data_IF_644525973150
#
_entry.id   IF_644525973150
#
_cell.length_a   1.000
_cell.length_b   1.000
_cell.length_c   1.000
_cell.angle_alpha   90.00
_cell.angle_beta   90.00
_cell.angle_gamma   90.00
#
_symmetry.space_group_name_H-M   'P 1'
#
loop_
_entity.id
_entity.type
_entity.pdbx_description
1 polymer ?
#
# COMPACT_ATOMS: atom_id res chain seq x y z
N UNK A 1 -4.70 10.04 10.09
CA UNK A 1 -5.60 9.16 10.53
C UNK A 1 -4.52 7.91 10.75
N UNK A 2 -3.66 7.48 9.33
CA UNK A 2 -2.99 6.29 9.60
C UNK A 2 -2.19 6.35 10.46
N UNK A 3 -1.30 7.08 11.37
CA UNK A 3 -0.73 6.96 12.32
C UNK A 3 -1.69 6.72 13.54
N UNK A 4 -2.51 7.08 13.78
CA UNK A 4 -3.41 6.60 14.92
C UNK A 4 -4.07 5.34 14.74
N UNK A 5 -4.09 4.96 13.67
CA UNK A 5 -4.60 3.46 13.35
C UNK A 5 -3.54 2.47 13.76
N UNK A 6 -2.24 2.58 13.10
CA UNK A 6 -1.55 1.76 13.39
C UNK A 6 -0.89 2.33 15.21
N UNK A 7 -1.72 2.89 15.75
CA UNK A 7 -1.32 3.48 17.57
C UNK A 7 0.57 3.90 17.07
N UNK A 8 0.79 4.27 16.32
CA UNK A 8 2.07 5.42 16.50
C UNK A 8 1.49 6.26 17.61
N UNK A 9 0.83 7.25 17.43
CA UNK A 9 0.36 8.07 19.16
C UNK A 9 -0.75 7.20 19.48
N UNK A 10 -0.89 7.57 20.96
CA UNK A 10 -2.31 7.71 21.61
C UNK A 10 -3.10 8.77 21.37
N UNK A 11 -4.33 8.02 21.06
CA UNK A 11 -5.79 9.29 21.08
C UNK A 11 -5.76 10.10 22.25
N UNK A 12 -6.47 11.73 22.29
CA UNK A 12 -6.37 12.42 23.65
C UNK A 12 -7.65 12.02 23.81
N UNK A 13 -8.90 11.24 23.04
CA UNK A 13 -10.43 11.08 23.12
C UNK A 13 -11.02 10.34 22.03
N UNK A 14 -12.27 9.32 22.49
CA UNK A 14 -12.32 9.03 21.76
C UNK A 14 -12.30 7.49 22.05
N UNK A 15 -12.51 6.24 20.93
CA UNK A 15 -11.90 5.26 20.68
C UNK A 15 -12.23 4.99 19.51
N UNK A 16 -10.52 3.65 18.93
CA UNK A 16 -10.78 3.41 17.52
C UNK A 16 -10.72 1.73 18.07
N UNK A 17 -11.81 0.75 17.10
CA UNK A 17 -11.83 -0.30 17.60
C UNK A 17 -11.98 -1.36 16.06
N UNK A 18 -11.14 -2.12 16.33
CA UNK A 18 -10.88 -3.36 15.23
C UNK A 18 -11.57 -4.60 15.90
N UNK A 19 -12.91 -4.98 14.90
CA UNK A 19 -13.85 -5.98 14.62
C UNK A 19 -14.10 -5.97 16.08
N UNK A 20 -14.38 -4.43 16.72
CA UNK A 20 -15.50 -4.16 18.03
C UNK A 20 -14.35 -4.11 19.35
N UNK A 21 -13.04 -4.82 19.23
CA UNK A 21 -11.87 -4.62 20.35
C UNK A 21 -11.27 -3.15 19.79
N UNK A 22 -11.51 -2.34 21.16
CA UNK A 22 -10.40 -0.90 20.88
C UNK A 22 -9.26 -1.53 21.12
N UNK A 23 -8.37 -0.91 20.33
CA UNK A 23 -6.70 -0.95 20.27
C UNK A 23 -5.91 -0.30 21.32
N UNK A 24 -6.41 0.24 22.14
CA UNK A 24 -6.10 0.76 23.10
C UNK A 24 -5.71 -0.70 23.99
N UNK A 25 -6.44 -1.62 23.77
CA UNK A 25 -6.48 -2.90 24.45
C UNK A 25 -5.73 -4.18 24.41
N UNK A 26 -4.79 -3.52 22.93
CA UNK A 26 -4.13 -4.59 22.23
C UNK A 26 -2.69 -4.02 22.46
N UNK A 27 -1.48 -4.86 22.53
CA UNK A 27 -0.45 -4.73 22.19
C UNK A 27 0.12 -3.41 21.10
N UNK A 28 0.49 -2.49 20.92
CA UNK A 28 1.27 -2.17 19.34
C UNK A 28 1.86 -3.45 18.28
N UNK A 29 2.28 -4.45 19.26
CA UNK A 29 2.99 -5.30 18.15
C UNK A 29 1.71 -5.90 17.36
N UNK A 30 0.35 -6.60 18.70
CA UNK A 30 -0.20 -6.99 18.16
C UNK A 30 -1.51 -6.05 16.81
N UNK A 31 -1.51 -5.03 16.96
CA UNK A 31 -1.98 -3.65 16.34
C UNK A 31 -1.30 -3.81 14.97
N UNK A 32 0.42 -4.03 14.73
CA UNK A 32 1.02 -3.74 13.86
C UNK A 32 0.91 -5.26 13.02
N UNK A 33 0.80 -6.14 13.23
CA UNK A 33 0.73 -7.37 12.85
C UNK A 33 -0.75 -7.54 11.62
N UNK A 34 -1.66 -6.70 11.78
CA UNK A 34 -2.96 -6.54 11.59
C UNK A 34 -2.47 -5.44 10.02
N UNK A 35 -1.74 -5.05 10.12
CA UNK A 35 -1.52 -4.18 8.91
C UNK A 35 -0.27 -4.57 8.18
N UNK A 36 -0.42 -4.66 6.74
CA UNK A 36 0.29 -4.35 6.10
C UNK A 36 0.34 -2.77 5.47
N UNK A 37 2.16 -2.44 5.06
CA UNK A 37 2.00 -0.96 4.51
C UNK A 37 2.59 -1.46 3.18
N UNK A 38 2.35 -0.48 2.27
CA UNK A 38 2.63 -0.21 0.92
C UNK A 38 3.08 1.64 0.94
N UNK A 39 3.74 2.17 0.92
CA UNK A 39 4.32 3.89 1.00
C UNK A 39 4.99 4.05 -0.24
N UNK A 40 4.53 5.45 -0.13
CA UNK A 40 5.15 5.78 -1.14
C UNK A 40 6.93 6.26 -1.58
N UNK A 41 7.37 6.56 -0.50
CA UNK A 41 8.83 6.37 -0.28
C UNK A 41 9.20 4.56 0.11
N UNK A 42 9.61 4.03 -1.09
CA UNK A 42 10.23 2.70 -0.77
C UNK A 42 11.41 2.80 -0.16
N UNK A 43 11.25 1.54 0.82
CA UNK A 43 12.55 1.63 1.50
C UNK A 43 13.09 0.00 1.22
N UNK A 44 14.11 -0.26 0.80
CA UNK A 44 14.97 -1.02 0.96
C UNK A 44 16.12 -1.10 1.92
N UNK A 45 16.42 -1.63 3.04
CA UNK A 45 17.86 -2.23 3.15
C UNK A 45 18.69 -2.95 2.67
N UNK A 46 19.81 -2.79 2.93
CA UNK A 46 20.94 -3.28 2.39
C UNK A 46 21.08 -4.72 3.23
N UNK A 47 21.02 -5.88 2.03
CA UNK A 47 20.87 -7.20 1.99
C UNK A 47 20.53 -7.65 0.90
N UNK A 48 19.91 -8.90 0.99
CA UNK A 48 19.60 -9.54 0.03
C UNK A 48 18.53 -9.46 -0.37
N UNK A 49 17.90 -9.77 -2.02
CA UNK A 49 16.72 -9.79 -2.40
C UNK A 49 15.62 -10.26 -1.25
N UNK A 50 15.77 -11.71 -1.09
CA UNK A 50 15.20 -12.58 -0.25
C UNK A 50 14.96 -11.86 1.53
N UNK A 51 16.26 -11.60 1.94
CA UNK A 51 15.92 -10.57 2.89
C UNK A 51 14.96 -9.59 2.99
N UNK A 52 15.46 -9.01 2.13
CA UNK A 52 14.17 -7.49 1.74
C UNK A 52 12.65 -8.14 1.39
N UNK A 53 12.35 -9.52 1.20
CA UNK A 53 10.80 -9.55 0.67
C UNK A 53 10.42 -10.21 2.13
N UNK A 54 11.80 -11.50 2.60
CA UNK A 54 11.07 -11.99 3.70
C UNK A 54 10.70 -11.03 5.46
N UNK A 55 11.94 -9.98 5.01
CA UNK A 55 11.96 -8.96 6.42
C UNK A 55 11.85 -10.11 7.49
N UNK A 56 10.88 -9.63 8.28
CA UNK A 56 11.00 -10.10 9.91
C UNK A 56 9.91 -11.92 9.82
N UNK A 57 9.41 -11.97 8.62
CA UNK A 57 8.27 -13.32 8.52
C UNK A 57 9.48 -14.63 8.74
N UNK A 58 8.92 -15.46 9.19
CA UNK A 58 9.56 -16.96 9.58
C UNK A 58 8.76 -17.51 8.94
N UNK A 59 9.02 -19.02 8.63
CA UNK A 59 8.64 -19.98 7.76
C UNK A 59 8.22 -19.57 6.03
N UNK A 60 8.42 -18.59 5.23
CA UNK A 60 8.49 -18.42 4.35
C UNK A 60 9.38 -18.89 3.39
N UNK A 61 8.46 -20.12 2.34
CA UNK A 61 8.96 -20.80 1.45
C UNK A 61 9.39 -20.37 -0.06
N UNK A 62 10.59 -20.58 -0.60
CA UNK A 62 11.39 -21.02 -2.12
C UNK A 62 9.88 -20.57 -3.04
N UNK A 63 8.84 -21.21 -2.77
CA UNK A 63 8.11 -21.76 -3.47
C UNK A 63 7.10 -19.99 -3.28
N UNK A 64 6.42 -19.88 -1.82
CA UNK A 64 5.98 -18.57 -1.94
C UNK A 64 6.48 -17.10 -2.21
N UNK A 65 7.91 -17.26 -2.37
CA UNK A 65 8.81 -15.95 -2.98
C UNK A 65 8.45 -16.22 -4.56
N UNK A 66 8.84 -17.12 -5.37
CA UNK A 66 8.73 -17.60 -6.52
C UNK A 66 7.16 -16.84 -7.58
N UNK A 67 6.28 -17.43 -6.21
CA UNK A 67 4.81 -17.16 -6.73
C UNK A 67 4.26 -16.20 -6.45
N UNK A 68 4.72 -15.19 -5.33
CA UNK A 68 4.70 -13.97 -5.08
C UNK A 68 5.73 -13.00 -6.36
N UNK A 69 6.89 -13.34 -6.53
CA UNK A 69 7.43 -12.62 -7.02
C UNK A 69 6.82 -12.30 -8.93
N UNK A 70 6.26 -13.98 -9.24
CA UNK A 70 5.51 -14.10 -10.30
C UNK A 70 4.36 -12.72 -10.59
N UNK A 71 3.32 -12.83 -9.52
CA UNK A 71 2.26 -12.43 -9.63
C UNK A 71 2.95 -10.39 -9.70
N UNK A 72 3.82 -10.33 -8.95
CA UNK A 72 4.40 -9.08 -9.27
C UNK A 72 4.90 -8.71 -10.47
N UNK A 73 5.96 -9.85 -10.83
CA UNK A 73 6.64 -9.27 -12.42
C UNK A 73 7.46 -9.13 -11.60
N UNK A 74 8.10 -9.79 -11.04
CA UNK A 74 9.49 -9.61 -10.41
C UNK A 74 10.18 -11.05 -10.84
N UNK A 75 9.56 -12.17 -11.44
CA UNK A 75 10.58 -12.89 -11.79
C UNK A 75 11.61 -13.11 -12.81
N UNK A 76 11.40 -12.03 -14.00
CA UNK A 76 12.48 -12.23 -14.43
C UNK A 76 13.35 -11.03 -14.24
N UNK A 77 13.55 -10.12 -13.23
CA UNK A 77 14.15 -9.57 -12.79
C UNK A 77 14.99 -10.37 -11.82
N UNK A 78 14.52 -10.76 -10.77
CA UNK A 78 14.99 -12.02 -10.57
C UNK A 78 16.10 -13.18 -10.84
N UNK A 79 15.50 -13.47 -12.08
CA UNK A 79 16.20 -14.27 -12.67
C UNK A 79 17.91 -13.44 -13.41
N UNK A 80 17.65 -12.61 -13.53
CA UNK A 80 18.99 -11.82 -14.05
C UNK A 80 19.64 -11.55 -13.27
N UNK A 81 19.35 -10.71 -12.26
CA UNK A 81 20.43 -11.12 -11.05
C UNK A 81 21.49 -12.39 -10.50
N UNK A 82 22.95 -12.14 -10.69
CA UNK A 82 23.87 -13.15 -10.66
C UNK A 82 23.34 -14.37 -9.46
N UNK A 83 22.89 -13.70 -8.58
CA UNK A 83 22.42 -15.08 -7.51
C UNK A 83 21.43 -15.12 -6.94
N UNK A 84 20.53 -14.13 -8.16
CA UNK A 84 18.83 -14.59 -7.88
C UNK A 84 18.37 -13.95 -6.59
N UNK A 85 17.81 -14.39 -5.45
CA UNK A 85 17.26 -13.63 -4.54
C UNK A 85 18.37 -14.10 -3.35
N UNK A 86 19.30 -14.33 -3.62
CA UNK A 86 20.61 -13.86 -2.51
C UNK A 86 21.27 -13.00 -2.88
N UNK A 87 20.90 -12.21 -4.04
CA UNK A 87 21.79 -10.90 -4.85
C UNK A 87 21.57 -10.24 -3.91
N UNK A 88 22.71 -9.40 -3.24
CA UNK A 88 22.39 -8.61 -2.24
C UNK A 88 22.62 -6.97 -3.19
N UNK A 89 21.29 -6.11 -2.57
CA UNK A 89 20.81 -5.19 -3.05
C UNK A 89 21.36 -3.85 -1.98
N UNK A 90 22.70 -3.22 -2.72
CA UNK A 90 23.55 -2.00 -2.18
C UNK A 90 23.35 -0.90 -3.29
N UNK A 91 23.62 0.66 -2.31
CA UNK A 91 23.11 1.48 -2.78
C UNK A 91 23.91 1.91 -4.58
N UNK A 92 24.80 0.55 -4.82
CA UNK A 92 25.15 0.73 -6.11
C UNK A 92 24.84 -0.14 -7.18
N UNK A 93 23.48 -1.38 -6.54
CA UNK A 93 23.08 -2.06 -7.82
C UNK A 93 21.50 -1.16 -8.22
N UNK A 94 21.62 -1.04 -9.76
CA UNK A 94 20.86 0.22 -10.24
C UNK A 94 19.31 -0.64 -10.15
N UNK A 95 18.69 -0.90 -8.79
CA UNK A 95 17.26 -0.76 -9.19
C UNK A 95 16.56 0.07 -9.70
N UNK A 96 15.47 0.17 -10.52
CA UNK A 96 14.15 1.02 -10.54
C UNK A 96 13.31 1.49 -9.26
N UNK A 97 13.34 2.74 -9.27
CA UNK A 97 11.68 3.08 -8.66
C UNK A 97 10.76 1.56 -8.44
N UNK A 98 10.70 1.85 -9.83
CA UNK A 98 9.21 0.47 -10.14
C UNK A 98 9.95 -0.15 -9.44
N UNK A 99 10.60 -1.23 -9.96
CA UNK A 99 11.63 -2.10 -9.12
C UNK A 99 11.00 -2.78 -7.61
N UNK A 100 11.53 -1.03 -7.10
CA UNK A 100 11.66 -1.34 -5.51
C UNK A 100 9.96 -1.26 -4.62
N UNK A 101 9.96 -0.21 -6.17
CA UNK A 101 7.75 -0.32 -5.36
C UNK A 101 7.27 -1.66 -5.54
N UNK A 102 7.27 -2.78 -6.56
CA UNK A 102 6.87 -4.08 -6.77
C UNK A 102 7.99 -5.20 -5.60
N UNK A 103 8.64 -4.66 -5.52
CA UNK A 103 9.43 -6.03 -4.15
C UNK A 103 8.51 -4.93 -2.60
N UNK A 104 8.42 -4.12 -2.42
CA UNK A 104 7.81 -3.75 -1.25
C UNK A 104 6.11 -4.22 -1.45
N UNK A 105 5.48 -3.81 -2.59
CA UNK A 105 4.54 -4.73 -2.54
C UNK A 105 4.33 -6.12 -2.29
N UNK A 106 5.44 -7.10 -2.82
CA UNK A 106 5.30 -8.38 -2.92
C UNK A 106 5.98 -8.77 -1.12
N UNK A 107 6.62 -8.26 -0.84
CA UNK A 107 6.79 -7.85 0.99
C UNK A 107 5.01 -8.00 2.04
N UNK A 108 4.65 -6.96 1.37
CA UNK A 108 2.99 -6.93 1.42
C UNK A 108 2.25 -8.42 1.31
N UNK A 109 2.34 -8.66 0.45
CA UNK A 109 1.87 -10.06 -0.19
C UNK A 109 2.42 -10.90 0.86
N UNK A 110 3.38 -11.12 0.68
CA UNK A 110 3.72 -12.58 1.67
C UNK A 110 3.47 -12.09 3.67
N UNK A 111 3.34 -10.77 3.78
CA UNK A 111 2.77 -10.46 4.82
C UNK A 111 1.18 -11.14 5.24
N UNK A 112 0.65 -11.26 4.13
CA UNK A 112 -0.61 -11.55 4.21
C UNK A 112 -1.26 -10.83 5.49
N UNK A 113 -1.22 -9.95 5.89
CA UNK A 113 -2.29 -8.84 6.78
C UNK A 113 -3.44 -8.61 6.30
N UNK A 114 -4.79 -8.46 7.25
CA UNK A 114 -5.99 -8.18 7.14
C UNK A 114 -6.16 -7.25 6.35
N UNK A 115 -5.29 -6.24 6.71
CA UNK A 115 -5.36 -4.76 6.76
C UNK A 115 -4.82 -4.12 5.96
N UNK A 116 -4.51 -3.56 4.93
CA UNK A 116 -3.70 -2.37 4.29
C UNK A 116 -3.90 -1.20 4.45
N UNK A 117 -2.78 -0.54 4.41
CA UNK A 117 -2.59 0.63 4.10
C UNK A 117 -1.43 1.18 3.20
N UNK A 118 -1.93 2.10 2.02
CA UNK A 118 -1.32 2.00 0.89
C UNK A 118 -1.54 3.58 0.32
N UNK A 119 0.09 3.83 0.16
CA UNK A 119 0.12 5.07 -0.03
C UNK A 119 0.52 5.12 -1.67
N UNK A 120 -0.69 5.71 -2.71
CA UNK A 120 -0.59 5.96 -4.16
C UNK A 120 0.46 6.71 -4.91
N UNK A 121 1.67 6.77 -4.79
CA UNK A 121 2.52 7.68 -5.34
C UNK A 121 3.74 6.72 -6.36
N UNK A 122 3.33 7.18 -7.81
CA UNK A 122 3.76 6.72 -9.12
C UNK A 122 4.31 7.34 -9.63
N UNK A 123 5.19 9.04 -9.28
CA UNK A 123 5.12 9.66 -10.58
C UNK A 123 6.41 9.67 -10.92
N UNK A 124 7.12 8.63 -10.96
CA UNK A 124 8.75 8.29 -11.69
C UNK A 124 8.67 6.93 -11.85
N UNK A 125 7.33 6.60 -13.06
CA UNK A 125 7.62 5.17 -13.63
C UNK A 125 7.28 5.04 -14.87
N UNK A 126 8.02 4.41 -15.38
CA UNK A 126 7.54 4.48 -17.21
C UNK A 126 5.96 3.40 -17.07
N UNK A 127 5.16 3.98 -18.06
CA UNK A 127 3.72 3.27 -18.31
C UNK A 127 3.72 1.80 -17.76
N UNK A 128 4.99 0.94 -18.67
CA UNK A 128 5.15 -0.92 -18.39
C UNK A 128 4.75 -1.19 -16.64
N UNK A 129 5.62 -0.57 -16.22
CA UNK A 129 5.84 -0.79 -14.85
C UNK A 129 4.61 -0.39 -14.04
N UNK A 130 3.97 0.87 -14.54
CA UNK A 130 2.93 1.15 -13.82
C UNK A 130 1.97 0.44 -13.95
N UNK A 131 1.65 -0.19 -14.67
CA UNK A 131 0.68 -1.45 -15.17
C UNK A 131 0.79 -2.36 -14.48
N UNK A 132 2.29 -2.90 -14.13
CA UNK A 132 2.94 -4.03 -13.59
C UNK A 132 2.20 -3.76 -11.99
N UNK A 133 2.69 -2.39 -11.48
CA UNK A 133 2.68 -2.30 -9.83
C UNK A 133 0.70 -1.91 -9.99
N UNK A 134 0.21 -1.28 -10.69
CA UNK A 134 -1.58 -1.26 -11.08
C UNK A 134 -2.20 -2.54 -10.22
N UNK A 135 -1.79 -3.59 -11.16
CA UNK A 135 -1.99 -5.12 -11.25
C UNK A 135 -1.28 -6.07 -9.60
N UNK A 136 -0.29 -5.77 -9.21
CA UNK A 136 0.16 -5.97 -8.20
C UNK A 136 -0.48 -5.63 -7.16
N UNK A 137 -0.91 -4.24 -6.96
CA UNK A 137 -1.93 -3.93 -5.83
C UNK A 137 -2.92 -4.03 -5.75
N UNK A 138 -4.11 -4.49 -7.35
CA UNK A 138 -4.96 -5.19 -7.39
C UNK A 138 -5.22 -6.53 -6.64
N UNK A 139 -4.23 -7.75 -7.02
CA UNK A 139 -4.24 -8.16 -6.12
C UNK A 139 -3.57 -8.44 -5.18
N UNK A 140 -3.18 -7.61 -4.51
CA UNK A 140 -2.53 -7.10 -3.17
C UNK A 140 -3.88 -6.69 -2.16
N UNK A 141 -4.72 -6.08 -2.45
CA UNK A 141 -6.16 -5.45 -2.12
C UNK A 141 -7.45 -6.53 -2.25
N UNK A 142 -7.18 -7.85 -2.92
CA UNK A 142 -8.55 -8.68 -2.86
C UNK A 142 -8.77 -9.29 -1.40
N UNK A 143 -9.91 -9.20 -0.89
CA UNK A 143 -10.38 -9.83 0.26
C UNK A 143 -10.14 -8.94 1.36
N UNK A 144 -9.59 -7.96 1.30
CA UNK A 144 -8.62 -7.50 2.17
C UNK A 144 -9.46 -5.90 2.67
N UNK A 145 -9.25 -5.72 4.13
CA UNK A 145 -10.07 -4.21 4.42
C UNK A 145 -8.59 -2.42 3.94
N UNK A 146 -8.75 -1.93 3.10
CA UNK A 146 -8.10 -1.44 2.34
C UNK A 146 -7.59 -0.14 2.53
N UNK A 147 -7.11 0.57 3.23
CA UNK A 147 -7.05 2.21 3.35
C UNK A 147 -6.01 2.82 2.48
N UNK A 148 -6.47 3.70 1.81
CA UNK A 148 -6.11 3.82 0.46
C UNK A 148 -5.68 5.28 0.49
N UNK A 149 -4.32 5.94 0.83
CA UNK A 149 -3.92 7.24 0.08
C UNK A 149 -4.66 7.57 -1.21
N UNK A 150 -5.53 8.15 -2.04
CA UNK A 150 -5.56 8.30 -3.34
C UNK A 150 -4.87 9.39 -4.29
N UNK A 151 -4.53 8.65 -4.96
CA UNK A 151 -3.92 10.17 -5.45
C UNK A 151 -4.22 10.07 -7.40
N UNK A 152 -4.81 8.50 -7.84
CA UNK A 152 -5.56 8.34 -8.98
C UNK A 152 -7.09 8.17 -8.84
N UNK A 153 -7.60 8.81 -10.14
CA UNK A 153 -8.61 9.17 -10.50
C UNK A 153 -9.51 7.90 -10.07
N UNK A 154 -8.94 6.79 -10.71
CA UNK A 154 -9.66 5.66 -10.70
C UNK A 154 -9.49 4.82 -9.32
N UNK A 155 -8.78 5.05 -8.85
CA UNK A 155 -9.15 4.12 -7.11
C UNK A 155 -9.89 5.14 -6.06
N UNK A 156 -10.24 6.30 -6.42
CA UNK A 156 -11.08 6.98 -5.96
C UNK A 156 -12.71 6.68 -6.26
N UNK A 157 -12.70 6.57 -7.26
CA UNK A 157 -14.27 5.87 -8.15
C UNK A 157 -14.53 4.63 -7.97
N UNK A 158 -13.34 4.25 -7.56
CA UNK A 158 -13.70 2.57 -7.31
C UNK A 158 -14.11 2.18 -5.68
N UNK A 159 -13.76 3.13 -4.84
CA UNK A 159 -13.74 2.97 -3.40
C UNK A 159 -15.24 2.60 -3.11
N UNK A 160 -14.96 1.71 -2.16
CA UNK A 160 -16.29 1.28 -1.36
C UNK A 160 -16.69 2.47 -0.25
N UNK A 161 -15.92 3.24 0.26
CA UNK A 161 -16.26 4.26 1.28
C UNK A 161 -15.09 5.80 0.91
N UNK A 162 -15.45 6.39 0.25
CA UNK A 162 -14.27 7.41 0.46
C UNK A 162 -14.48 8.51 1.56
N UNK A 163 -13.40 9.11 2.62
CA UNK A 163 -13.33 9.62 3.73
C UNK A 163 -12.90 10.85 2.93
N UNK A 164 -13.54 12.12 3.19
CA UNK A 164 -13.40 13.40 2.44
C UNK A 164 -12.49 13.93 3.71
N UNK A 165 -11.32 14.57 4.32
CA UNK A 165 -10.99 14.95 5.26
C UNK A 165 -10.08 16.39 4.87
N UNK A 166 -10.44 17.23 5.94
CA UNK A 166 -10.07 18.80 5.98
C UNK A 166 -9.64 19.35 7.59
N UNK A 167 -8.64 19.83 7.54
CA UNK A 167 -8.07 20.25 8.92
C UNK A 167 -8.51 18.89 9.99
N UNK A 168 -8.27 18.02 9.80
CA UNK A 168 -8.17 16.83 10.58
C UNK A 168 -9.04 16.21 10.51
N UNK A 169 -10.73 16.76 10.46
CA UNK A 169 -12.05 16.20 10.28
C UNK A 169 -12.42 15.48 9.15
N UNK A 170 -13.12 14.79 9.07
CA UNK A 170 -14.10 14.04 8.30
C UNK A 170 -15.27 15.25 7.94
N UNK A 171 -15.14 15.63 6.87
CA UNK A 171 -16.04 16.25 6.14
C UNK A 171 -17.17 15.81 5.52
N UNK A 172 -16.75 15.23 4.52
CA UNK A 172 -18.05 14.35 3.85
C UNK A 172 -17.59 12.73 3.32
N UNK A 173 -18.05 12.04 3.79
CA UNK A 173 -18.11 10.27 3.28
C UNK A 173 -19.24 9.78 2.38
N UNK A 174 -18.80 8.99 1.62
CA UNK A 174 -19.82 8.35 0.97
C UNK A 174 -19.07 7.74 -0.43
N UNK A 175 -19.88 7.58 -1.09
CA UNK A 175 -19.65 6.69 -2.72
C UNK A 175 -19.51 8.09 -3.59
N UNK A 176 -18.36 7.64 -4.68
CA UNK A 176 -18.02 8.56 -5.66
C UNK A 176 -19.54 9.67 -6.47
N UNK A 177 -20.22 8.61 -6.72
CA UNK A 177 -21.23 8.94 -7.16
C UNK A 177 -22.22 10.16 -5.98
N UNK A 178 -22.58 9.48 -5.18
CA UNK A 178 -23.13 10.49 -4.12
C UNK A 178 -22.59 11.75 -3.63
N UNK A 179 -21.28 11.76 -3.90
CA UNK A 179 -20.20 12.68 -3.05
C UNK A 179 -20.30 13.92 -4.29
N UNK A 180 -20.27 13.29 -5.42
CA UNK A 180 -19.96 14.21 -6.86
C UNK A 180 -22.27 15.28 -7.00
N UNK A 181 -22.93 14.13 -6.68
CA UNK A 181 -24.70 14.44 -6.65
C UNK A 181 -24.46 15.88 -5.71
N UNK A 182 -23.83 15.83 -4.13
CA UNK A 182 -24.20 16.90 -3.08
C UNK A 182 -23.30 17.97 -3.55
N UNK A 183 -22.60 17.59 -4.42
CA UNK A 183 -21.99 18.84 -5.22
C UNK A 183 -21.53 20.01 -4.04
N UNK A 184 -20.49 18.95 -2.84
CA UNK A 184 -19.72 19.39 -2.11
C UNK A 184 -18.42 19.81 -2.24
N UNK A 185 -17.25 20.09 -1.14
CA UNK A 185 -16.14 20.15 -0.95
C UNK A 185 -15.24 19.10 -1.69
N UNK A 186 -15.67 17.48 -1.91
CA UNK A 186 -15.64 16.07 -2.48
C UNK A 186 -15.68 16.84 -4.07
N UNK A 187 -16.62 17.13 -4.70
CA UNK A 187 -17.07 18.04 -6.22
C UNK A 187 -16.31 19.10 -6.76
N UNK A 188 -16.11 19.78 -6.05
CA UNK A 188 -15.06 21.14 -6.41
C UNK A 188 -13.49 20.51 -6.31
N UNK A 189 -12.74 19.44 -5.38
CA UNK A 189 -11.85 18.89 -5.55
C UNK A 189 -11.12 18.12 -6.75
N UNK A 190 -12.50 17.40 -6.96
CA UNK A 190 -12.64 16.14 -8.10
C UNK A 190 -12.71 16.79 -9.21
N UNK A 191 -13.44 17.58 -9.55
CA UNK A 191 -13.53 19.01 -11.02
C UNK A 191 -12.13 19.34 -11.18
N UNK A 192 -11.86 20.38 -9.97
CA UNK A 192 -10.05 21.10 -9.92
C UNK A 192 -9.10 20.38 -10.25
N UNK A 193 -8.68 18.80 -9.82
CA UNK A 193 -7.96 18.25 -9.96
C UNK A 193 -8.13 17.35 -11.53
N UNK A 194 -9.14 16.92 -11.91
CA UNK A 194 -8.62 15.70 -12.60
C UNK A 194 -10.16 15.80 -14.10
N UNK A 195 -10.84 17.00 -14.18
CA UNK A 195 -11.31 17.70 -15.25
C UNK A 195 -10.88 18.24 -15.81
N UNK A 196 -9.80 18.85 -15.65
CA UNK A 196 -8.54 19.37 -16.77
C UNK A 196 -7.28 18.68 -17.08
N UNK A 197 -7.68 17.48 -17.07
CA UNK A 197 -6.64 16.74 -17.71
C UNK A 197 -7.48 15.51 -18.55
N UNK A 198 -8.48 16.17 -19.13
CA UNK A 198 -8.92 14.99 -20.23
C UNK A 198 -9.10 16.09 -21.41
#
# INVERSE_FOLDING_TARGET
>A
MVNLLMRFFEINSGTIKIDGVPISEMSRENVHKLFSMVLQDTWLFEGTVRENLVYNMEGITDQQLEKVCCVCGLDKFVHTLPQGFDTVLSESASISAGQKQLLTIARAMLQNAPMLILDEATSSVDTRTELLIQRAMDELTKGRTSFVIAHRLSTIKNADLILVMRDGDVIESGIHEELMQRGGFYADLYNSQFEQAS
#
